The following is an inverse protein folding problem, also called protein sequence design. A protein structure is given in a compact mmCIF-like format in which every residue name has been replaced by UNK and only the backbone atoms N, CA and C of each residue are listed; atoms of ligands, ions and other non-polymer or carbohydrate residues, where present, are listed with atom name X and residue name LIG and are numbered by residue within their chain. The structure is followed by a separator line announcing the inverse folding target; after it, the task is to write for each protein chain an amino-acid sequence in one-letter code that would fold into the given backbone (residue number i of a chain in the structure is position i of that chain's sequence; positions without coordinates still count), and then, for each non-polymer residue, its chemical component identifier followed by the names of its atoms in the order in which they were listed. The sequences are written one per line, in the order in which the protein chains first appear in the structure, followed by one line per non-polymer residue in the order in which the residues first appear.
data_IF_087740887846
#
_entry.id   IF_087740887846
#
_cell.length_a   1.000
_cell.length_b   1.000
_cell.length_c   1.000
_cell.angle_alpha   90.00
_cell.angle_beta   90.00
_cell.angle_gamma   90.00
#
_symmetry.space_group_name_H-M   'P 1'
#
loop_
_entity.id
_entity.type
_entity.pdbx_description
1 polymer ?
#
# COMPACT_ATOMS: atom_id res chain seq x y z
N UNK A 1 32.20 -11.77 -16.54
CA UNK A 1 30.68 -12.03 -16.25
C UNK A 1 29.96 -11.14 -14.98
N UNK A 2 29.02 -10.92 -15.09
CA UNK A 2 28.03 -9.55 -14.05
C UNK A 2 27.64 -10.82 -12.81
N UNK A 3 28.18 -10.63 -11.87
CA UNK A 3 27.22 -11.48 -10.57
C UNK A 3 26.24 -11.20 -10.69
N UNK A 4 25.07 -11.77 -10.07
CA UNK A 4 23.66 -11.53 -9.84
C UNK A 4 23.90 -11.36 -7.79
N UNK A 5 23.20 -10.03 -8.00
CA UNK A 5 23.59 -9.29 -6.60
C UNK A 5 22.56 -10.06 -5.91
N UNK A 6 23.03 -10.06 -4.33
CA UNK A 6 22.03 -10.88 -3.29
C UNK A 6 20.39 -10.22 -3.63
N UNK A 7 19.63 -10.90 -2.70
CA UNK A 7 18.50 -10.70 -2.78
C UNK A 7 18.73 -9.90 -1.54
N UNK A 8 17.62 -9.01 -1.78
CA UNK A 8 17.55 -7.71 -0.54
C UNK A 8 16.84 -8.13 0.64
N UNK A 9 17.64 -8.23 2.01
CA UNK A 9 17.18 -8.24 3.09
C UNK A 9 16.23 -6.92 3.67
N UNK A 10 15.50 -7.73 4.61
CA UNK A 10 14.79 -6.25 5.14
C UNK A 10 15.35 -5.08 6.11
N UNK A 11 16.81 -5.76 6.47
CA UNK A 11 17.82 -4.92 7.13
C UNK A 11 18.18 -4.22 5.83
N UNK A 12 18.25 -3.92 5.22
CA UNK A 12 19.22 -3.59 3.73
C UNK A 12 18.23 -2.88 2.85
N UNK A 13 17.12 -3.63 2.53
CA UNK A 13 15.67 -2.94 1.79
C UNK A 13 15.55 -1.44 1.83
N UNK A 14 15.57 -0.83 0.95
CA UNK A 14 15.30 0.86 0.93
C UNK A 14 13.60 0.40 1.14
N UNK A 15 13.18 1.03 1.88
CA UNK A 15 11.69 1.43 2.20
C UNK A 15 10.50 2.21 0.56
N UNK A 16 10.28 1.35 0.48
CA UNK A 16 9.06 2.03 -0.61
C UNK A 16 7.84 2.16 -0.09
N UNK A 17 7.24 2.96 -1.12
CA UNK A 17 5.22 3.28 -0.58
C UNK A 17 5.25 3.60 -1.97
N UNK A 18 4.16 2.95 -2.69
CA UNK A 18 3.57 3.04 -3.78
C UNK A 18 2.47 3.63 -3.89
N UNK A 19 1.91 4.77 -4.61
CA UNK A 19 0.78 5.20 -4.57
C UNK A 19 -0.09 5.62 -5.69
N UNK A 20 -1.47 5.08 -5.84
CA UNK A 20 -2.17 4.47 -6.77
C UNK A 20 -1.45 3.92 -7.82
N UNK A 21 -0.75 4.25 -9.04
CA UNK A 21 -0.02 3.36 -9.67
C UNK A 21 1.43 3.05 -9.20
N UNK A 22 1.89 3.25 -8.42
CA UNK A 22 2.59 2.59 -7.70
C UNK A 22 2.18 1.49 -6.76
N UNK A 23 1.06 1.54 -6.17
CA UNK A 23 0.65 0.29 -5.55
C UNK A 23 0.42 -0.74 -6.57
N UNK A 24 0.00 -0.06 -7.87
CA UNK A 24 -0.30 -1.58 -8.66
C UNK A 24 0.93 -2.26 -9.44
N UNK A 25 2.22 -1.20 -8.90
CA UNK A 25 3.34 -1.62 -9.91
C UNK A 25 3.84 -2.73 -9.10
N UNK A 26 3.65 -2.31 -7.49
CA UNK A 26 4.36 -3.20 -6.33
C UNK A 26 3.58 -4.82 -6.68
N UNK A 27 2.29 -4.66 -6.95
CA UNK A 27 1.75 -5.57 -7.05
C UNK A 27 2.17 -6.51 -8.04
N UNK A 28 2.28 -6.11 -9.76
CA UNK A 28 2.78 -6.34 -10.85
C UNK A 28 3.83 -6.85 -11.01
N UNK A 29 4.72 -6.35 -10.25
CA UNK A 29 6.43 -6.43 -9.71
C UNK A 29 6.64 -7.93 -9.03
N UNK A 30 5.68 -8.72 -7.82
CA UNK A 30 5.71 -9.83 -7.20
C UNK A 30 4.48 -10.66 -8.06
N UNK A 31 4.35 -10.81 -9.29
CA UNK A 31 3.25 -11.77 -10.10
C UNK A 31 2.19 -11.60 -9.41
N UNK A 32 1.45 -10.68 -9.15
CA UNK A 32 0.23 -10.17 -9.20
C UNK A 32 -0.18 -9.62 -10.66
N UNK A 33 -1.80 -9.61 -11.18
CA UNK A 33 -2.21 -9.04 -11.97
C UNK A 33 -2.88 -7.79 -11.82
N UNK A 34 -2.58 -6.94 -12.67
CA UNK A 34 -3.85 -5.71 -12.76
C UNK A 34 -4.43 -5.90 -13.58
N UNK A 35 -5.92 -5.63 -12.92
CA UNK A 35 -7.01 -5.52 -14.00
C UNK A 35 -8.12 -4.77 -13.69
N UNK A 36 -9.09 -4.63 -14.71
CA UNK A 36 -9.76 -3.42 -14.72
C UNK A 36 -10.69 -3.75 -13.22
N UNK A 37 -11.21 -2.61 -12.82
CA UNK A 37 -12.12 -2.21 -11.18
C UNK A 37 -13.18 -2.86 -12.34
N UNK A 38 -13.99 -3.23 -11.55
CA UNK A 38 -16.37 -3.84 -12.26
C UNK A 38 -16.28 -2.53 -12.70
N UNK A 39 -16.23 -1.39 -12.27
CA UNK A 39 -16.41 0.15 -12.16
C UNK A 39 -15.42 1.03 -12.06
N UNK A 40 -15.18 1.77 -13.23
CA UNK A 40 -14.44 2.67 -12.97
C UNK A 40 -14.76 4.35 -12.06
N UNK A 41 -13.59 4.05 -11.02
CA UNK A 41 -14.22 5.42 -10.43
C UNK A 41 -13.29 6.32 -10.60
N UNK A 42 -13.65 7.57 -10.16
CA UNK A 42 -13.61 9.05 -10.69
C UNK A 42 -14.27 10.02 -9.88
N UNK A 43 -13.28 10.44 -8.71
CA UNK A 43 -13.89 11.05 -7.77
C UNK A 43 -14.62 10.50 -6.65
N UNK A 44 -15.31 9.50 -6.80
CA UNK A 44 -16.12 8.78 -5.77
C UNK A 44 -15.55 8.30 -4.26
N UNK A 45 -16.14 8.60 -3.28
CA UNK A 45 -15.65 8.87 -1.90
C UNK A 45 -16.33 7.18 -1.47
N UNK A 46 -15.57 6.49 -1.03
CA UNK A 46 -15.63 5.11 -0.51
C UNK A 46 -15.17 4.58 0.97
N UNK A 47 -15.44 4.12 1.59
CA UNK A 47 -14.97 3.50 3.03
C UNK A 47 -13.79 2.51 2.73
N UNK A 48 -12.83 2.78 3.32
CA UNK A 48 -11.61 1.85 3.41
C UNK A 48 -11.60 1.34 4.80
N UNK A 49 -11.82 -0.20 4.74
CA UNK A 49 -11.48 -0.85 6.02
C UNK A 49 -9.78 -1.29 5.40
N UNK A 50 -9.56 -1.88 7.10
CA UNK A 50 -7.86 -2.14 7.34
C UNK A 50 -7.84 -2.87 8.73
N UNK A 51 -6.45 -3.80 8.23
CA UNK A 51 -6.06 -4.52 9.26
C UNK A 51 -5.61 -3.73 10.50
N UNK A 52 -4.89 -2.24 10.47
CA UNK A 52 -4.40 -1.64 11.31
C UNK A 52 -2.95 -1.92 10.51
N UNK A 53 -2.30 -2.34 10.01
CA UNK A 53 -0.99 -3.15 9.54
C UNK A 53 -0.37 -1.91 8.90
N UNK A 54 1.47 -1.96 8.57
CA UNK A 54 1.83 -1.40 7.84
C UNK A 54 1.41 0.36 7.94
N UNK A 55 1.28 1.24 6.68
CA UNK A 55 1.34 2.50 6.70
C UNK A 55 -0.39 2.73 7.34
N UNK A 56 -0.83 2.16 7.60
CA UNK A 56 -2.30 2.22 8.11
C UNK A 56 -2.24 2.07 9.52
N UNK A 57 -1.25 1.90 10.27
CA UNK A 57 -1.67 1.59 11.82
C UNK A 57 -1.96 2.89 12.69
N UNK A 58 -2.80 2.62 13.19
CA UNK A 58 -3.21 3.73 14.42
C UNK A 58 -4.49 4.40 13.92
N UNK A 59 -4.82 4.62 12.13
CA UNK A 59 -5.64 5.32 11.62
C UNK A 59 -7.22 4.26 12.09
N UNK A 60 -8.12 5.28 11.88
CA UNK A 60 -9.88 4.70 11.88
C UNK A 60 -9.89 3.79 11.02
N UNK A 61 -10.87 2.59 11.30
CA UNK A 61 -11.13 1.69 10.75
C UNK A 61 -12.89 1.70 10.49
N UNK A 62 -13.76 1.76 9.49
CA UNK A 62 -13.25 2.11 8.67
C UNK A 62 -12.89 3.16 7.93
N UNK A 63 -12.29 4.23 6.84
CA UNK A 63 -12.02 6.10 6.71
C UNK A 63 -12.65 6.29 5.36
N UNK A 64 -13.39 7.04 5.07
CA UNK A 64 -13.70 7.66 3.99
C UNK A 64 -12.26 8.43 3.03
N UNK A 65 -12.32 7.85 1.68
CA UNK A 65 -10.85 8.15 0.94
C UNK A 65 -11.55 7.72 -0.36
N UNK A 66 -11.17 9.24 -1.41
CA UNK A 66 -11.41 9.48 -2.44
C UNK A 66 -10.80 8.49 -3.32
N UNK A 67 -11.74 7.80 -4.66
CA UNK A 67 -11.23 7.08 -5.55
C UNK A 67 -11.19 7.52 -6.55
N UNK A 68 -9.73 7.60 -7.29
CA UNK A 68 -9.48 7.85 -8.98
C UNK A 68 -8.64 6.88 -9.54
N UNK A 69 -9.74 5.58 -9.88
CA UNK A 69 -8.81 4.11 -10.49
C UNK A 69 -9.82 3.48 -10.99
N UNK A 70 -9.36 2.93 -12.36
CA UNK A 70 -10.53 2.10 -13.38
C UNK A 70 -9.29 0.86 -13.08
N UNK A 71 -8.35 0.69 -12.46
CA UNK A 71 -7.51 -0.40 -12.45
C UNK A 71 -7.47 -0.39 -11.00
N UNK A 72 -7.23 -2.23 -10.95
CA UNK A 72 -6.42 -2.73 -9.10
C UNK A 72 -6.26 -3.77 -9.40
N UNK A 73 -5.51 -4.03 -8.26
CA UNK A 73 -4.65 -5.30 -8.32
C UNK A 73 -5.41 -6.91 -8.05
N UNK A 74 -5.51 -7.07 -9.12
CA UNK A 74 -6.53 -8.26 -8.74
C UNK A 74 -5.97 -9.33 -7.25
N UNK A 75 -7.19 -9.83 -6.38
CA UNK A 75 -7.01 -10.55 -5.37
C UNK A 75 -7.31 -12.12 -5.29
N UNK A 76 -7.53 -12.48 -6.22
CA UNK A 76 -7.56 -13.91 -6.99
C UNK A 76 -5.49 -14.19 -7.34
N UNK A 77 -5.05 -13.28 -7.69
CA UNK A 77 -3.54 -13.30 -8.36
C UNK A 77 -2.66 -12.64 -7.33
N UNK A 78 -2.73 -12.43 -5.94
CA UNK A 78 -2.41 -11.98 -5.32
C UNK A 78 -0.95 -13.05 -4.72
N UNK A 79 0.20 -12.47 -4.73
CA UNK A 79 1.61 -13.70 -4.50
C UNK A 79 1.26 -13.69 -3.00
N UNK A 80 2.07 -15.00 -2.58
CA UNK A 80 1.87 -14.95 -1.18
C UNK A 80 3.32 -14.11 -0.70
N UNK A 81 3.80 -13.87 -1.03
CA UNK A 81 4.30 -12.12 -0.89
C UNK A 81 4.03 -11.38 -0.11
N UNK A 82 2.89 -10.74 -0.98
CA UNK A 82 2.18 -9.62 -0.38
C UNK A 82 1.19 -10.00 0.09
N UNK A 83 0.86 -8.63 1.31
CA UNK A 83 -0.83 -9.09 2.06
C UNK A 83 -1.57 -7.88 1.84
N UNK A 84 -2.55 -7.92 1.69
CA UNK A 84 -4.02 -6.71 1.31
C UNK A 84 -3.77 -6.43 2.77
N UNK A 85 -4.19 -5.51 2.93
CA UNK A 85 -3.76 -4.59 4.47
C UNK A 85 -5.08 -3.62 4.51
N UNK A 86 -5.83 -3.22 3.19
CA UNK A 86 -7.07 -2.65 3.04
C UNK A 86 -7.95 -2.98 2.06
N UNK A 87 -9.04 -2.49 1.85
CA UNK A 87 -10.26 -2.73 0.90
C UNK A 87 -11.23 -1.93 1.05
N UNK A 88 -12.05 -1.37 -0.03
CA UNK A 88 -13.29 -0.61 -0.34
C UNK A 88 -13.99 -2.06 0.18
N UNK A 89 -15.34 -0.93 0.06
CA UNK A 89 -17.04 -1.62 0.59
C UNK A 89 -17.02 -2.71 -0.53
N UNK A 90 -16.53 -2.42 -1.80
CA UNK A 90 -16.86 -3.25 -3.21
C UNK A 90 -15.79 -4.71 -2.98
N UNK A 91 -14.87 -4.75 -1.62
CA UNK A 91 -14.48 -5.98 -1.13
C UNK A 91 -13.02 -5.63 -2.46
N UNK A 92 -12.54 -4.47 -3.16
CA UNK A 92 -11.28 -4.26 -3.70
C UNK A 92 -9.90 -3.88 -2.98
N UNK A 93 -9.09 -4.94 -3.08
CA UNK A 93 -7.71 -4.20 -2.62
C UNK A 93 -7.18 -3.03 -2.48
N UNK A 94 -7.47 -2.09 -1.60
CA UNK A 94 -7.25 -0.62 -1.77
C UNK A 94 -5.55 -0.56 -0.33
N UNK A 95 -5.19 -1.52 -0.17
CA UNK A 95 -4.11 -1.29 0.63
C UNK A 95 -2.63 -2.97 0.35
N UNK A 96 -1.67 -3.19 0.16
CA UNK A 96 -0.98 -3.93 0.45
C UNK A 96 0.57 -3.95 1.41
N UNK A 97 0.98 -4.75 1.68
CA UNK A 97 2.31 -4.34 2.36
C UNK A 97 3.21 -6.28 1.82
N UNK A 98 4.57 -6.00 2.00
CA UNK A 98 5.00 -7.06 1.30
C UNK A 98 5.48 -7.66 2.54
N UNK A 99 5.18 -8.94 2.85
CA UNK A 99 5.30 -9.35 4.78
C UNK A 99 6.78 -9.43 4.79
N UNK A 100 7.68 -9.24 4.04
CA UNK A 100 9.09 -9.43 4.89
C UNK A 100 9.84 -7.95 4.57
N UNK A 101 9.94 -7.45 3.32
CA UNK A 101 10.32 -5.98 2.53
C UNK A 101 9.42 -5.05 2.91
N UNK A 102 10.34 -4.13 3.34
CA UNK A 102 9.36 -2.50 4.12
C UNK A 102 8.87 -1.75 2.53
N UNK A 103 7.86 -2.68 1.56
CA UNK A 103 7.43 -2.16 0.88
C UNK A 103 5.80 -2.18 0.99
N UNK A 104 5.08 -0.80 0.95
CA UNK A 104 3.90 -0.79 1.07
C UNK A 104 3.00 0.40 -0.37
N UNK A 105 1.78 0.11 -0.09
CA UNK A 105 0.89 0.55 -1.49
C UNK A 105 -0.25 0.69 -0.66
N UNK A 106 -0.68 2.15 -1.33
CA UNK A 106 -2.04 2.24 -1.50
C UNK A 106 -2.63 2.24 -2.41
N UNK A 107 -3.84 1.98 -2.81
CA UNK A 107 -4.37 2.26 -4.41
C UNK A 107 -5.27 3.95 -4.04
N UNK A 108 -5.96 4.58 -2.76
CA UNK A 108 -5.93 6.22 -2.83
C UNK A 108 -5.00 7.10 -3.02
N UNK A 109 -5.55 8.01 -2.81
CA UNK A 109 -3.96 9.16 -2.88
C UNK A 109 -4.39 9.36 -1.02
N UNK A 110 -3.67 9.52 -0.39
CA UNK A 110 -3.21 10.38 0.89
C UNK A 110 -3.78 11.57 1.07
N UNK A 111 -3.53 12.50 -0.23
CA UNK A 111 -4.35 13.82 0.12
C UNK A 111 -5.27 13.96 -0.15
N UNK A 112 -5.88 12.69 -0.71
CA UNK A 112 -7.46 12.79 -1.11
C UNK A 112 -8.17 12.71 0.29
N UNK A 113 -7.60 12.08 1.92
CA UNK A 113 -8.73 11.74 3.17
C UNK A 113 -8.40 12.73 3.87
N UNK A 114 -9.22 12.96 4.67
CA UNK A 114 -9.15 13.78 6.18
C UNK A 114 -7.65 14.04 6.01
N UNK A 115 -7.18 15.52 6.44
CA UNK A 115 -5.94 15.75 6.63
C UNK A 115 -4.97 15.29 7.51
N UNK A 116 -5.53 14.83 8.63
CA UNK A 116 -5.20 14.53 9.93
C UNK A 116 -4.88 13.03 9.80
N UNK A 117 -5.64 12.34 8.46
CA UNK A 117 -5.37 10.90 8.79
C UNK A 117 -4.84 10.28 7.44
N UNK A 118 -4.71 11.71 6.51
CA UNK A 118 -3.53 11.69 5.49
C UNK A 118 -2.05 11.73 6.11
N UNK A 119 -1.86 12.80 6.64
CA UNK A 119 -1.03 13.00 7.69
C UNK A 119 -0.03 11.96 8.32
N UNK A 120 -1.36 10.91 8.90
CA UNK A 120 -0.61 10.09 9.99
C UNK A 120 -0.15 9.33 9.32
N UNK A 121 -1.01 8.88 8.37
CA UNK A 121 -0.55 8.11 7.23
C UNK A 121 0.58 8.11 6.78
N UNK A 122 1.18 9.20 6.52
CA UNK A 122 2.53 9.14 5.71
C UNK A 122 3.26 9.64 7.00
N UNK A 123 3.06 9.85 7.91
CA UNK A 123 4.30 9.68 9.13
C UNK A 123 4.68 8.42 9.62
N UNK A 124 3.53 7.66 9.47
CA UNK A 124 3.40 5.77 9.87
C UNK A 124 4.92 5.53 8.85
N UNK A 125 4.64 5.90 7.48
CA UNK A 125 5.63 5.82 6.61
C UNK A 125 7.00 6.43 6.47
N UNK A 126 6.99 7.47 7.04
CA UNK A 126 8.58 8.31 7.52
C UNK A 126 9.31 7.41 8.52
N UNK A 127 8.33 6.92 9.72
CA UNK A 127 9.16 6.48 11.16
C UNK A 127 9.46 5.03 10.39
N UNK A 128 8.85 4.31 9.31
CA UNK A 128 9.74 3.14 8.86
C UNK A 128 10.34 3.51 8.63
N UNK A 129 11.01 4.19 7.69
CA UNK A 129 12.06 4.56 6.54
C UNK A 129 13.28 5.80 7.77
N UNK A 130 12.65 6.01 8.95
CA UNK A 130 13.93 6.83 9.76
C UNK A 130 15.03 5.68 10.05
N UNK A 131 16.01 6.76 10.50
CA UNK A 131 17.53 6.57 11.02
C UNK A 131 17.54 5.19 12.07
N UNK A 132 18.30 4.69 12.22
CA UNK A 132 18.42 3.51 13.52
C UNK A 132 18.17 4.42 14.64
N UNK A 133 18.82 5.65 14.58
CA UNK A 133 18.42 6.34 15.96
C UNK A 133 16.44 7.10 16.10
N UNK A 134 16.24 7.56 14.84
CA UNK A 134 15.08 7.71 14.77
C UNK A 134 14.06 6.42 15.37
N UNK A 135 14.03 5.37 14.79
CA UNK A 135 13.63 4.56 14.88
C UNK A 135 13.38 3.72 16.46
N UNK A 136 14.66 4.01 17.26
CA UNK A 136 14.80 3.58 18.52
C UNK A 136 14.63 4.79 19.04
N UNK A 137 13.85 6.11 19.07
CA UNK A 137 13.55 7.08 19.62
C UNK A 137 12.19 6.62 20.57
#
# INVERSE_FOLDING_TARGET
MRSTPPSPTADRAIPLFGVCLGHQAIGQAFGGHVVRAPAPMHGKISMMSHSGESVLAGLPSPFPATRYHSLIVERETLPDSLKATAESEDGLIMGLMHRELPIHGVQFHPESIASENGHALLANFVRMTGSPAERAA
#
